data_IF_989734118482
#
_entry.id   IF_989734118482
#
_cell.length_a   1.000
_cell.length_b   1.000
_cell.length_c   1.000
_cell.angle_alpha   90.00
_cell.angle_beta   90.00
_cell.angle_gamma   90.00
#
_symmetry.space_group_name_H-M   'P 1'
#
loop_
_entity.id
_entity.type
_entity.pdbx_description
1 polymer ?
#
# COMPACT_ATOMS: atom_id res chain seq x y z
N UNK A 1 7.69 -12.58 -8.94
CA UNK A 1 8.53 -10.97 -9.06
C UNK A 1 9.19 -11.00 -10.18
N UNK A 2 9.19 -10.16 -11.04
CA UNK A 2 9.93 -10.18 -12.57
C UNK A 2 10.21 -8.39 -12.48
N UNK A 3 10.94 -7.91 -13.08
CA UNK A 3 11.14 -6.82 -13.40
C UNK A 3 10.65 -5.83 -13.87
N UNK A 4 9.84 -6.82 -15.52
CA UNK A 4 8.50 -5.77 -15.87
C UNK A 4 7.17 -5.70 -15.45
N UNK A 5 7.27 -6.35 -14.10
CA UNK A 5 6.44 -5.74 -13.47
C UNK A 5 5.80 -4.41 -12.72
N UNK A 6 7.21 -3.82 -12.47
CA UNK A 6 7.73 -2.95 -12.12
C UNK A 6 8.17 -1.49 -12.80
N UNK A 7 7.32 -1.06 -13.49
CA UNK A 7 7.59 0.04 -14.55
C UNK A 7 8.52 1.15 -14.59
N UNK A 8 8.41 1.43 -12.92
CA UNK A 8 9.18 2.76 -12.39
C UNK A 8 11.04 2.20 -12.11
N UNK A 9 10.88 0.40 -12.17
CA UNK A 9 12.18 0.01 -11.97
C UNK A 9 13.16 -0.36 -13.30
N UNK A 10 12.38 -0.70 -13.95
CA UNK A 10 12.73 -0.78 -15.71
C UNK A 10 13.30 0.43 -15.80
N UNK A 11 12.27 1.88 -15.73
CA UNK A 11 12.62 3.01 -16.32
C UNK A 11 13.87 3.37 -15.75
N UNK A 12 14.32 3.10 -13.73
CA UNK A 12 15.38 3.79 -13.61
C UNK A 12 16.58 2.82 -14.18
N UNK A 13 16.32 1.13 -14.30
CA UNK A 13 17.28 0.46 -15.49
C UNK A 13 18.09 1.29 -16.63
N UNK A 14 16.85 1.48 -17.25
CA UNK A 14 17.33 2.14 -18.74
C UNK A 14 18.04 3.49 -18.31
N UNK A 15 17.40 4.29 -17.36
CA UNK A 15 18.24 5.95 -17.23
C UNK A 15 19.79 5.39 -16.77
N UNK A 16 20.00 4.34 -16.02
CA UNK A 16 21.58 4.44 -15.85
C UNK A 16 22.02 5.38 -14.70
N UNK A 17 21.07 5.90 -14.03
CA UNK A 17 21.53 7.12 -13.31
C UNK A 17 22.22 6.96 -11.57
N UNK A 18 22.64 7.70 -11.17
CA UNK A 18 23.97 7.60 -10.08
C UNK A 18 22.24 6.81 -9.04
N UNK A 19 22.85 5.62 -8.47
CA UNK A 19 22.00 5.28 -7.07
C UNK A 19 21.04 4.33 -7.86
N UNK A 20 20.89 4.19 -9.06
CA UNK A 20 20.06 2.68 -9.52
C UNK A 20 20.92 1.63 -8.91
N UNK A 21 21.85 1.06 -8.68
CA UNK A 21 22.98 0.31 -7.77
C UNK A 21 22.29 -0.34 -6.84
N UNK A 22 21.34 0.48 -5.79
CA UNK A 22 20.75 0.77 -4.82
C UNK A 22 19.23 -0.62 -4.92
N UNK A 23 18.42 0.18 -5.68
CA UNK A 23 17.43 -0.52 -6.30
C UNK A 23 17.91 -1.76 -7.00
N UNK A 24 18.81 -1.99 -8.01
CA UNK A 24 19.33 -3.25 -8.37
C UNK A 24 19.67 -4.29 -7.22
N UNK A 25 20.64 -3.77 -6.04
CA UNK A 25 21.11 -4.75 -5.38
C UNK A 25 19.40 -5.10 -4.44
N UNK A 26 18.83 -4.04 -4.36
CA UNK A 26 16.93 -4.56 -3.64
C UNK A 26 16.53 -5.51 -4.51
N UNK A 27 16.70 -5.41 -5.65
CA UNK A 27 15.68 -6.21 -6.52
C UNK A 27 16.07 -7.58 -6.55
N UNK A 28 17.27 -8.11 -6.66
CA UNK A 28 18.24 -8.80 -6.56
C UNK A 28 18.03 -9.46 -5.43
N UNK A 29 18.14 -9.42 -4.07
CA UNK A 29 17.44 -9.65 -2.88
C UNK A 29 16.53 -9.92 -2.99
N UNK A 30 15.37 -8.93 -3.27
CA UNK A 30 13.54 -9.76 -3.28
C UNK A 30 14.06 -10.54 -4.01
N UNK A 31 14.24 -11.32 -5.07
CA UNK A 31 14.54 -12.05 -6.03
C UNK A 31 14.90 -13.60 -5.00
N UNK A 32 15.79 -13.19 -4.40
CA UNK A 32 16.24 -14.87 -4.07
C UNK A 32 15.65 -14.93 -2.30
N UNK A 33 15.28 -13.66 -1.54
CA UNK A 33 14.80 -13.76 -0.51
C UNK A 33 13.40 -14.05 0.31
N UNK A 34 12.98 -13.37 1.11
CA UNK A 34 11.70 -14.08 1.54
C UNK A 34 10.92 -12.83 1.58
N UNK A 35 9.88 -12.25 2.25
CA UNK A 35 9.11 -11.49 2.64
C UNK A 35 9.38 -10.67 2.76
N UNK A 36 10.40 -10.19 3.51
CA UNK A 36 11.40 -8.87 4.25
C UNK A 36 11.87 -8.42 2.95
N UNK A 37 12.72 -9.23 2.13
CA UNK A 37 13.63 -8.35 0.94
C UNK A 37 12.52 -7.98 -0.23
N UNK A 38 11.04 -8.57 -0.39
CA UNK A 38 10.16 -8.66 -1.14
C UNK A 38 9.12 -6.94 -0.86
N UNK A 39 9.07 -6.79 0.74
CA UNK A 39 8.68 -5.94 0.95
C UNK A 39 9.68 -4.73 1.05
N UNK A 40 11.14 -4.76 1.26
CA UNK A 40 11.85 -3.78 1.59
C UNK A 40 11.98 -3.16 -0.30
N UNK A 41 11.63 -3.93 -1.14
CA UNK A 41 11.89 -3.29 -2.69
C UNK A 41 11.06 -2.93 -2.42
N UNK A 42 9.63 -3.71 -2.51
CA UNK A 42 8.41 -2.65 -2.79
C UNK A 42 8.93 -0.97 -2.16
N UNK A 43 8.74 -1.46 -1.07
CA UNK A 43 8.37 0.00 0.14
C UNK A 43 9.61 1.21 -0.23
N UNK A 44 10.84 0.46 -1.37
CA UNK A 44 11.96 1.73 -1.86
C UNK A 44 11.05 1.79 -3.00
N UNK A 45 10.12 1.70 -4.05
CA UNK A 45 9.63 1.84 -5.36
C UNK A 45 8.65 2.66 -4.59
N UNK A 46 7.62 1.96 -3.60
CA UNK A 46 6.62 2.95 -3.60
C UNK A 46 7.29 4.78 -3.25
N UNK A 47 8.17 4.58 -2.37
CA UNK A 47 9.10 6.23 -1.86
C UNK A 47 9.16 6.97 -3.14
N UNK A 48 9.91 6.42 -4.46
CA UNK A 48 10.66 6.90 -5.44
C UNK A 48 9.31 6.96 -6.28
N UNK A 49 8.15 6.40 -6.52
CA UNK A 49 7.02 6.65 -6.56
C UNK A 49 5.99 7.96 -6.61
N UNK A 50 6.26 8.23 -5.21
CA UNK A 50 5.61 9.42 -4.43
C UNK A 50 6.17 10.60 -4.57
N UNK A 51 7.50 10.27 -4.95
CA UNK A 51 8.68 11.99 -4.40
C UNK A 51 8.74 12.77 -5.83
N UNK A 52 8.76 11.70 -6.96
CA UNK A 52 9.28 12.11 -9.18
C UNK A 52 10.53 12.41 -8.83
N UNK A 53 11.57 11.45 -9.01
CA UNK A 53 12.96 11.31 -9.05
C UNK A 53 13.69 11.19 -10.55
N UNK A 54 12.89 10.79 -11.15
CA UNK A 54 13.69 10.26 -12.14
C UNK A 54 13.02 10.93 -13.64
N UNK A 55 14.27 11.01 -14.47
CA UNK A 55 13.85 11.70 -15.93
C UNK A 55 12.89 10.59 -16.58
N UNK A 56 11.89 10.84 -17.25
CA UNK A 56 10.83 10.01 -17.82
C UNK A 56 9.76 9.83 -16.67
N UNK A 57 9.90 10.12 -15.50
CA UNK A 57 8.69 9.24 -14.68
C UNK A 57 7.47 9.80 -15.34
N UNK A 58 6.85 9.40 -14.89
CA UNK A 58 5.22 9.81 -15.57
C UNK A 58 4.01 9.94 -14.66
N UNK A 59 2.97 10.25 -14.31
CA UNK A 59 1.88 9.70 -13.57
C UNK A 59 1.26 8.27 -13.75
N UNK A 60 1.37 7.59 -14.94
CA UNK A 60 1.08 6.59 -15.25
C UNK A 60 2.26 5.42 -14.63
N UNK A 61 3.52 5.98 -15.15
CA UNK A 61 4.28 4.91 -14.46
C UNK A 61 4.07 4.90 -12.91
N UNK A 62 3.93 6.14 -12.29
CA UNK A 62 3.80 5.81 -11.12
C UNK A 62 2.76 5.51 -10.32
N UNK A 63 1.78 5.03 -11.21
CA UNK A 63 0.48 4.61 -11.00
C UNK A 63 0.68 3.10 -10.99
N UNK A 64 1.09 2.50 -12.19
CA UNK A 64 1.40 0.80 -12.40
C UNK A 64 2.28 0.36 -11.26
N UNK A 65 2.85 1.52 -10.67
CA UNK A 65 4.16 1.14 -10.09
C UNK A 65 3.71 0.77 -8.80
N UNK A 66 3.08 1.82 -8.79
CA UNK A 66 1.97 1.39 -7.48
C UNK A 66 1.17 0.55 -6.65
N UNK A 67 0.56 0.32 -8.00
CA UNK A 67 -0.47 -1.07 -8.13
C UNK A 67 0.87 -2.69 -7.90
N UNK A 68 1.49 -2.52 -8.50
CA UNK A 68 2.57 -3.62 -8.40
C UNK A 68 2.81 -3.69 -7.02
N UNK A 69 3.43 -2.45 -6.12
CA UNK A 69 3.88 -2.40 -4.91
C UNK A 69 2.69 -3.14 -4.07
N UNK A 70 1.49 -2.34 -3.79
CA UNK A 70 0.03 -3.58 -3.28
C UNK A 70 0.34 -4.47 -3.47
N UNK A 71 0.04 -4.72 -4.83
CA UNK A 71 0.26 -6.75 -4.76
C UNK A 71 1.53 -7.29 -3.69
N UNK A 72 2.92 -6.78 -4.15
CA UNK A 72 3.42 -7.59 -3.33
C UNK A 72 3.03 -7.23 -1.79
N UNK A 73 2.60 -6.46 -1.48
CA UNK A 73 2.21 -6.25 0.21
C UNK A 73 1.04 -7.01 0.32
N UNK A 74 0.08 -7.25 -0.31
CA UNK A 74 -1.02 -7.85 0.07
C UNK A 74 -0.40 -9.42 -0.21
N UNK A 75 0.25 -9.95 -1.30
CA UNK A 75 1.01 -10.91 -1.06
C UNK A 75 1.88 -11.29 -0.08
N UNK A 76 2.70 -11.16 0.58
CA UNK A 76 3.34 -10.90 1.91
C UNK A 76 2.34 -10.81 3.12
N UNK A 77 1.73 -10.29 3.19
CA UNK A 77 0.46 -9.92 4.16
C UNK A 77 -0.13 -11.00 4.65
N UNK A 78 -0.07 -11.90 4.21
CA UNK A 78 -0.68 -13.57 4.67
C UNK A 78 0.16 -13.72 5.50
N UNK A 79 1.61 -13.47 5.90
CA UNK A 79 2.50 -13.86 6.58
C UNK A 79 3.03 -12.98 7.90
N UNK A 80 3.32 -11.67 6.86
CA UNK A 80 4.59 -10.52 7.47
C UNK A 80 3.47 -9.49 7.67
N UNK A 81 3.81 -8.97 9.16
CA UNK A 81 2.81 -7.86 10.15
C UNK A 81 3.56 -6.57 9.09
N UNK A 82 4.34 -6.15 8.41
CA UNK A 82 5.14 -5.07 8.02
C UNK A 82 4.22 -4.70 6.98
N UNK A 83 4.28 -6.06 5.66
CA UNK A 83 3.40 -6.10 4.53
C UNK A 83 1.91 -5.86 4.54
N UNK A 84 1.18 -6.54 6.18
CA UNK A 84 -0.43 -6.21 5.78
C UNK A 84 -0.40 -4.83 6.67
N UNK A 85 0.14 -4.21 7.30
CA UNK A 85 0.36 -2.83 7.47
C UNK A 85 -0.08 -2.06 6.10
N UNK A 86 1.18 -2.21 5.34
CA UNK A 86 1.32 -1.48 4.32
C UNK A 86 0.29 -1.82 3.32
N UNK A 87 -0.26 -3.04 3.39
CA UNK A 87 -1.49 -2.95 2.29
C UNK A 87 -2.79 -2.39 2.53
N UNK A 88 -3.04 -2.02 4.26
CA UNK A 88 -4.22 -1.50 4.85
C UNK A 88 -3.78 0.16 4.59
N UNK A 89 -2.83 0.84 4.66
CA UNK A 89 -2.47 1.89 4.32
C UNK A 89 -2.83 1.99 2.52
N UNK A 90 -1.88 1.50 2.05
CA UNK A 90 -2.28 1.57 0.50
C UNK A 90 -3.67 1.89 0.42
N UNK A 91 -4.68 1.04 1.08
CA UNK A 91 -6.06 0.66 0.94
C UNK A 91 -6.58 2.16 1.21
N UNK A 92 -6.26 2.89 2.48
CA UNK A 92 -7.00 4.01 2.86
C UNK A 92 -6.55 5.31 2.20
N UNK A 93 -5.05 5.69 1.41
CA UNK A 93 -5.09 6.33 0.80
C UNK A 93 -5.40 6.31 -1.14
N UNK A 94 -5.87 5.11 -1.19
CA UNK A 94 -5.91 4.93 -2.42
C UNK A 94 -4.64 5.01 -3.39
N UNK A 95 -3.22 4.08 -3.06
CA UNK A 95 -2.16 4.03 -3.75
C UNK A 95 -2.25 2.52 -4.39
N UNK A 96 -2.07 2.74 -5.55
CA UNK A 96 -2.48 1.40 -6.48
C UNK A 96 -3.59 0.90 -6.27
N UNK A 97 -4.71 1.38 -6.09
CA UNK A 97 -5.87 1.14 -6.11
C UNK A 97 -7.34 2.12 -5.35
N UNK A 98 -8.27 1.99 -5.59
CA UNK A 98 -9.38 2.95 -4.83
C UNK A 98 -9.19 2.51 -3.54
N UNK A 99 -9.90 4.23 -3.30
CA UNK A 99 -9.60 4.16 -1.84
C UNK A 99 -10.84 2.61 -1.01
N UNK A 100 -10.45 1.69 -0.21
CA UNK A 100 -11.27 0.72 0.63
C UNK A 100 -11.02 0.59 2.30
N UNK A 101 -11.91 1.39 2.83
CA UNK A 101 -12.00 1.58 4.01
C UNK A 101 -11.98 0.02 4.47
N UNK A 102 -12.76 -0.89 4.08
CA UNK A 102 -13.17 -2.00 4.34
C UNK A 102 -12.43 -3.27 3.85
N UNK A 103 -11.79 -3.15 3.15
CA UNK A 103 -10.35 -4.03 2.66
C UNK A 103 -8.69 -3.44 3.88
N UNK A 104 -8.86 -2.41 4.15
CA UNK A 104 -8.58 -1.62 5.02
C UNK A 104 -8.09 -2.17 6.26
N UNK A 105 -9.75 -2.14 6.60
CA UNK A 105 -9.76 -2.88 8.15
C UNK A 105 -9.45 -4.24 8.22
N UNK A 106 -9.83 -5.32 7.30
CA UNK A 106 -9.36 -6.55 7.29
C UNK A 106 -7.96 -6.91 7.34
N UNK A 107 -7.01 -6.21 6.79
CA UNK A 107 -5.06 -5.50 6.73
C UNK A 107 -5.29 -5.24 8.06
N UNK A 108 -5.51 -4.63 8.65
CA UNK A 108 -4.94 -4.40 10.09
C UNK A 108 -5.41 -5.19 11.24
N UNK A 109 -6.75 -5.54 10.84
CA UNK A 109 -6.91 -7.15 11.69
C UNK A 109 -5.87 -8.50 11.44
N UNK A 110 -5.74 -8.46 9.92
CA UNK A 110 -4.43 -9.14 9.47
C UNK A 110 -2.83 -8.97 10.65
N UNK A 111 -2.63 -7.75 10.10
CA UNK A 111 -1.10 -6.87 11.08
C UNK A 111 -1.15 -7.35 12.74
N UNK A 112 -2.49 -7.20 13.46
CA UNK A 112 -2.55 -7.57 14.23
C UNK A 112 -2.41 -8.95 15.16
N UNK A 113 -3.07 -9.83 13.83
CA UNK A 113 -2.82 -11.18 14.54
C UNK A 113 -1.43 -11.86 13.97
N UNK A 114 -0.70 -11.34 13.56
CA UNK A 114 0.81 -11.41 13.07
C UNK A 114 1.47 -10.74 14.17
N UNK A 115 0.85 -10.35 15.23
CA UNK A 115 2.26 -9.64 16.24
C UNK A 115 1.95 -8.00 15.89
N UNK A 116 1.62 -7.66 15.07
CA UNK A 116 1.70 -6.02 14.83
C UNK A 116 1.16 -5.55 15.69
N UNK A 117 1.77 -4.96 16.93
CA UNK A 117 1.06 -4.14 17.73
C UNK A 117 1.58 -2.62 18.02
N UNK A 118 1.23 -1.54 16.99
CA UNK A 118 1.40 -0.17 16.81
C UNK A 118 1.00 0.83 16.97
N UNK A 119 0.69 2.18 17.39
CA UNK A 119 0.28 3.29 17.58
C UNK A 119 -0.41 3.48 16.45
N UNK A 120 0.60 3.05 15.19
CA UNK A 120 0.19 3.17 13.66
C UNK A 120 -0.97 2.55 13.47
N UNK A 121 -1.63 1.19 13.64
CA UNK A 121 -2.74 0.57 13.47
C UNK A 121 -4.26 1.41 14.31
N UNK A 122 -3.72 1.44 15.96
CA UNK A 122 -4.88 2.29 16.45
C UNK A 122 -5.37 3.75 15.60
N UNK A 123 -4.38 4.60 14.96
CA UNK A 123 -4.77 5.73 14.01
C UNK A 123 -5.22 5.65 13.08
N UNK A 124 -4.73 3.83 12.14
CA UNK A 124 -5.54 3.74 10.99
C UNK A 124 -6.95 3.64 11.00
N UNK A 125 -7.13 2.45 12.21
CA UNK A 125 -8.34 1.91 12.60
C UNK A 125 -9.74 3.18 13.03
N UNK A 126 -9.07 4.34 13.08
CA UNK A 126 -9.71 5.29 13.53
C UNK A 126 -10.16 5.93 11.86
N UNK A 127 -9.08 6.18 11.25
CA UNK A 127 -9.42 6.55 9.76
C UNK A 127 -10.06 5.46 9.04
N UNK A 128 -9.84 4.88 9.21
CA UNK A 128 -10.79 3.32 8.29
C UNK A 128 -12.09 3.14 9.09
N UNK A 129 -12.68 3.79 10.22
CA UNK A 129 -13.59 4.11 10.71
C UNK A 129 -15.49 4.42 10.07
N UNK A 130 -16.00 3.76 10.03
CA UNK A 130 -17.45 4.85 9.11
C UNK A 130 -18.29 5.48 9.81
N UNK A 131 -18.52 6.44 9.60
CA UNK A 131 -19.18 7.60 9.79
C UNK A 131 -20.41 6.74 11.22
N UNK A 132 -20.71 7.36 11.98
CA UNK A 132 -21.88 6.47 12.58
C UNK A 132 -22.93 6.26 11.96
N UNK A 133 -24.07 5.19 11.91
CA UNK A 133 -24.96 5.26 10.88
C UNK A 133 -26.33 6.14 11.77
N UNK A 134 -26.44 7.20 11.40
CA UNK A 134 -27.83 8.10 11.90
C UNK A 134 -28.80 6.97 12.02
N UNK A 135 -28.78 6.88 13.37
CA UNK A 135 -29.85 6.43 13.57
C UNK A 135 -31.57 7.50 13.19
N UNK A 136 -32.21 6.82 12.39
CA UNK A 136 -33.11 7.47 11.85
C UNK A 136 -33.89 8.15 13.34
N UNK A 137 -33.89 9.47 12.99
CA UNK A 137 -34.59 10.64 14.16
C UNK A 137 -35.86 10.65 12.81
N UNK A 138 -36.62 9.50 12.46
CA UNK A 138 -38.04 9.88 11.76
C UNK A 138 -38.76 9.30 12.78
N UNK A 139 -38.78 10.02 14.00
CA UNK A 139 -39.98 9.54 14.71
C UNK A 139 -41.31 10.23 14.16
N UNK A 140 -42.06 9.37 13.72
CA UNK A 140 -44.11 10.07 12.94
C UNK A 140 -44.46 11.14 13.35
N UNK A 141 -43.97 11.65 12.34
CA UNK A 141 -45.19 13.65 12.43
C UNK A 141 -46.60 12.73 12.11
N UNK A 142 -47.26 12.93 12.84
CA UNK A 142 -48.32 12.74 12.70
C UNK A 142 -49.27 13.61 12.64
N UNK A 143 -49.27 14.75 11.48
CA UNK A 143 -50.27 15.81 11.74
C UNK A 143 -51.32 15.83 12.24
N UNK A 144 -52.08 16.41 13.01
CA UNK A 144 -53.69 16.55 13.76
C UNK A 144 -54.08 17.07 12.53
N UNK A 145 -54.95 17.24 11.57
CA UNK A 145 -56.52 17.76 11.08
C UNK A 145 -57.28 17.96 11.93
#
# INVERSE_FOLDING_TARGET
FKAESFPLYTLLLENKEAGVDAAIRAFELAQKGGDAEKYNFALGLQTVAYEIYAPGQTAEINRETLKACLAVFEEQAERHAPSALMAAYNRLCGFGCEIDKAAARKWLDKAEALGGKSEIIDAMRVQAAEPPKKKGLLGKFKPKF
#
